data_IF_382735113738
#
_entry.id   IF_382735113738
#
_cell.length_a   1.000
_cell.length_b   1.000
_cell.length_c   1.000
_cell.angle_alpha   90.00
_cell.angle_beta   90.00
_cell.angle_gamma   90.00
#
_symmetry.space_group_name_H-M   'P 1'
#
loop_
_entity.id
_entity.type
_entity.pdbx_description
1 polymer ?
#
# COMPACT_ATOMS: atom_id res chain seq x y z
N UNK A 1 -9.58 -7.73 28.71
CA UNK A 1 -8.41 -7.58 29.84
C UNK A 1 -6.99 -7.97 29.60
N UNK A 2 -7.31 -9.78 29.46
CA UNK A 2 -6.64 -10.51 29.65
C UNK A 2 -5.89 -10.15 28.01
N UNK A 3 -6.45 -10.53 27.36
CA UNK A 3 -5.75 -10.56 25.65
C UNK A 3 -4.77 -9.58 25.30
N UNK A 4 -4.99 -8.24 25.77
CA UNK A 4 -4.05 -6.96 25.59
C UNK A 4 -2.99 -6.71 26.86
N UNK A 5 -3.25 -7.91 27.98
CA UNK A 5 -1.80 -7.88 28.82
C UNK A 5 -0.71 -9.03 27.83
N UNK A 6 -1.65 -10.17 27.90
CA UNK A 6 -0.78 -11.10 27.02
C UNK A 6 -0.11 -11.30 25.69
N UNK A 7 -0.57 -10.28 25.11
CA UNK A 7 -0.17 -9.36 23.63
C UNK A 7 1.34 -8.55 24.10
N UNK A 8 1.28 -8.11 25.52
CA UNK A 8 2.26 -7.40 26.13
C UNK A 8 3.39 -8.06 27.05
N UNK A 9 3.05 -9.03 27.45
CA UNK A 9 3.45 -10.33 28.08
C UNK A 9 5.12 -10.67 27.77
N UNK A 10 5.39 -10.87 26.86
CA UNK A 10 6.80 -11.70 25.99
C UNK A 10 7.74 -10.59 25.88
N UNK A 11 7.10 -9.23 26.51
CA UNK A 11 7.95 -7.93 26.38
C UNK A 11 8.15 -6.97 27.47
N UNK A 12 7.33 -6.92 28.66
CA UNK A 12 6.87 -6.31 29.72
C UNK A 12 7.72 -7.08 30.75
N UNK A 13 7.95 -6.45 32.17
CA UNK A 13 8.35 -7.05 32.90
C UNK A 13 7.20 -7.57 33.59
N UNK A 14 7.51 -8.59 34.27
CA UNK A 14 6.61 -9.01 35.50
C UNK A 14 5.70 -8.44 35.89
N UNK A 15 7.24 -7.48 36.82
CA UNK A 15 6.55 -6.51 38.04
C UNK A 15 5.01 -5.15 37.43
N UNK A 16 5.49 -4.78 36.27
CA UNK A 16 4.76 -3.82 35.17
C UNK A 16 3.76 -4.29 34.87
N UNK A 17 3.49 -5.96 34.31
CA UNK A 17 2.28 -6.50 33.89
C UNK A 17 1.49 -6.41 35.55
N UNK A 18 2.04 -6.96 36.75
CA UNK A 18 1.24 -7.32 37.83
C UNK A 18 0.47 -6.05 37.80
N UNK A 19 1.91 -4.94 38.08
CA UNK A 19 1.12 -3.68 38.10
C UNK A 19 0.03 -3.18 37.16
N UNK A 20 -0.12 -3.09 36.14
CA UNK A 20 -1.22 -2.62 35.41
C UNK A 20 -2.07 -3.70 35.54
N UNK A 21 -2.07 -5.09 35.58
CA UNK A 21 -3.47 -5.51 35.83
C UNK A 21 -3.78 -5.40 36.79
N UNK A 22 -3.64 -5.23 37.99
CA UNK A 22 -4.01 -4.81 39.63
C UNK A 22 -4.88 -3.08 38.96
N UNK A 23 -4.09 -2.10 38.46
CA UNK A 23 -4.83 -1.36 38.19
C UNK A 23 -6.11 -1.50 37.18
N UNK A 24 -6.22 -2.25 36.23
CA UNK A 24 -6.96 -2.68 35.12
C UNK A 24 -8.08 -3.16 35.80
N UNK A 25 -8.00 -3.74 36.66
CA UNK A 25 -8.80 -5.05 37.74
C UNK A 25 -9.66 -3.70 38.60
N UNK A 26 -8.85 -3.02 39.36
CA UNK A 26 -9.74 -2.15 40.15
C UNK A 26 -10.63 -0.75 39.76
N UNK A 27 -10.03 -0.73 37.98
CA UNK A 27 -10.87 0.66 37.61
C UNK A 27 -11.98 0.04 36.88
N UNK A 28 -11.65 -1.38 36.66
CA UNK A 28 -13.17 -2.29 35.71
C UNK A 28 -14.52 -2.65 36.79
N UNK A 29 -14.46 -2.34 38.25
CA UNK A 29 -15.39 -2.31 39.04
C UNK A 29 -16.12 -1.11 39.41
N UNK A 30 -15.77 0.11 38.84
CA UNK A 30 -16.49 1.17 38.68
C UNK A 30 -16.65 2.06 37.19
N UNK A 31 -16.22 1.27 36.22
CA UNK A 31 -16.40 1.56 35.12
C UNK A 31 -16.88 1.17 33.95
N UNK A 32 -17.47 1.82 32.96
CA UNK A 32 -18.07 0.58 31.93
C UNK A 32 -16.74 0.34 31.08
N UNK A 33 -16.81 -1.19 30.34
CA UNK A 33 -16.56 -2.25 29.63
C UNK A 33 -15.65 -0.90 28.49
N UNK A 34 -16.35 -0.46 28.20
CA UNK A 34 -15.40 0.59 27.30
C UNK A 34 -14.38 1.12 27.58
N UNK A 35 -14.65 1.84 28.33
CA UNK A 35 -13.72 2.87 29.41
C UNK A 35 -12.45 1.59 29.80
N UNK A 36 -12.64 0.56 30.23
CA UNK A 36 -11.65 -0.30 31.04
C UNK A 36 -11.00 -0.58 29.62
N UNK A 37 -11.77 -0.69 28.71
CA UNK A 37 -11.12 -1.02 26.85
C UNK A 37 -10.02 -0.51 26.62
N UNK A 38 -9.95 1.08 26.43
CA UNK A 38 -9.46 2.02 26.24
C UNK A 38 -8.13 2.08 27.01
N UNK A 39 -8.67 1.80 28.00
CA UNK A 39 -7.42 2.19 29.75
C UNK A 39 -6.75 0.54 29.06
N UNK A 40 -7.11 -0.53 29.03
CA UNK A 40 -6.05 -1.88 28.57
C UNK A 40 -5.05 -1.03 27.33
N UNK A 41 -5.75 -0.80 26.05
CA UNK A 41 -5.21 -0.67 25.05
C UNK A 41 -3.91 0.77 25.46
N UNK A 42 -4.36 1.62 26.40
CA UNK A 42 -3.21 2.65 26.73
C UNK A 42 -1.74 1.64 27.55
N UNK A 43 -2.29 0.91 28.41
CA UNK A 43 -1.31 -0.03 29.60
C UNK A 43 -0.61 -0.56 28.00
N UNK A 44 -1.45 -1.49 27.03
CA UNK A 44 -0.73 -2.52 26.14
C UNK A 44 0.92 -1.46 25.74
N UNK A 45 0.18 -0.22 25.14
CA UNK A 45 0.90 0.52 24.66
C UNK A 45 2.38 1.33 24.78
N UNK A 46 1.93 1.62 26.30
CA UNK A 46 3.07 2.32 27.18
C UNK A 46 3.39 0.94 27.92
N UNK A 47 3.23 0.04 28.00
CA UNK A 47 4.41 -1.17 28.07
C UNK A 47 5.01 -1.83 27.25
N UNK A 48 4.73 -1.89 26.04
CA UNK A 48 5.52 -1.78 24.77
C UNK A 48 5.69 -0.96 24.41
N UNK A 49 7.12 -0.99 25.19
CA UNK A 49 8.59 0.15 25.64
C UNK A 49 9.52 0.03 24.10
N UNK A 50 8.66 -1.43 23.48
CA UNK A 50 9.98 -1.65 22.74
C UNK A 50 8.83 -1.23 21.03
N UNK A 51 7.74 -0.39 21.26
CA UNK A 51 7.44 0.15 19.69
C UNK A 51 8.74 1.37 19.09
N UNK A 52 9.73 1.06 19.62
CA UNK A 52 11.28 1.12 18.65
C UNK A 52 11.05 0.59 17.44
N UNK A 53 11.03 1.56 16.52
CA UNK A 53 10.41 1.21 15.12
C UNK A 53 12.24 0.15 14.95
N UNK A 54 12.22 -0.99 14.45
CA UNK A 54 13.56 -1.86 14.70
C UNK A 54 14.05 -1.20 14.11
N UNK A 55 15.30 -1.05 14.62
CA UNK A 55 16.59 0.41 14.25
C UNK A 55 16.48 -0.06 12.79
N UNK A 56 16.91 1.31 12.31
CA UNK A 56 16.75 1.70 10.73
C UNK A 56 17.29 0.71 10.06
N UNK A 57 19.03 -0.01 10.42
CA UNK A 57 20.01 -0.65 9.66
C UNK A 57 19.23 -1.71 9.77
N UNK A 58 18.02 -2.40 10.16
CA UNK A 58 17.89 -3.55 10.60
C UNK A 58 16.69 -4.01 9.43
N UNK A 59 15.46 -2.51 9.30
CA UNK A 59 14.95 -2.51 8.01
C UNK A 59 15.49 -2.19 6.65
N UNK A 60 17.01 -1.50 6.60
CA UNK A 60 17.39 -1.42 5.48
C UNK A 60 17.82 -2.29 5.50
N UNK A 61 18.44 -3.28 6.21
CA UNK A 61 19.12 -4.88 5.90
C UNK A 61 18.25 -5.74 5.45
N UNK A 62 17.01 -5.56 5.59
CA UNK A 62 15.93 -6.71 5.26
C UNK A 62 15.39 -6.28 4.09
N UNK A 63 15.44 -4.88 3.35
CA UNK A 63 15.00 -4.66 1.83
C UNK A 63 15.42 -5.49 0.60
N UNK A 64 14.70 -5.93 -0.31
CA UNK A 64 14.79 -6.57 -1.55
C UNK A 64 13.79 -6.90 -2.42
N UNK A 65 14.42 -7.13 -3.44
CA UNK A 65 13.12 -7.67 -4.29
C UNK A 65 13.85 -9.22 -4.93
N UNK A 66 12.94 -9.87 -4.61
CA UNK A 66 12.31 -11.19 -5.42
C UNK A 66 11.57 -11.34 -6.68
N UNK A 67 12.01 -12.31 -7.10
CA UNK A 67 11.52 -12.34 -8.48
C UNK A 67 11.23 -14.02 -8.85
N UNK A 68 10.36 -14.15 -9.31
CA UNK A 68 9.39 -15.76 -9.45
C UNK A 68 9.09 -15.44 -10.64
N UNK A 69 9.02 -16.90 -11.44
CA UNK A 69 7.66 -17.35 -12.56
C UNK A 69 7.01 -17.88 -12.06
N UNK A 70 5.75 -17.84 -12.42
CA UNK A 70 5.04 -18.64 -12.18
C UNK A 70 4.37 -19.72 -13.18
N UNK A 71 3.44 -20.39 -13.04
CA UNK A 71 3.26 -21.58 -13.91
C UNK A 71 2.24 -20.68 -14.96
N UNK A 72 1.54 -20.01 -14.34
CA UNK A 72 0.74 -19.76 -15.40
C UNK A 72 1.43 -18.33 -16.64
N UNK A 73 2.74 -18.36 -16.56
CA UNK A 73 3.87 -17.70 -17.43
C UNK A 73 3.95 -16.02 -16.99
N UNK A 74 2.84 -15.66 -15.64
CA UNK A 74 3.64 -14.29 -15.30
C UNK A 74 4.31 -14.69 -14.60
N UNK A 75 5.38 -13.28 -13.97
CA UNK A 75 6.14 -13.40 -13.07
C UNK A 75 5.55 -12.20 -11.41
N UNK A 76 6.10 -13.16 -10.69
CA UNK A 76 5.67 -12.27 -9.18
C UNK A 76 7.29 -11.53 -8.66
N UNK A 77 6.73 -10.60 -8.70
CA UNK A 77 7.78 -9.61 -8.24
C UNK A 77 7.65 -9.55 -6.07
N UNK A 78 8.57 -9.48 -5.36
CA UNK A 78 8.25 -9.38 -3.88
C UNK A 78 9.04 -8.25 -3.31
N UNK A 79 8.03 -7.38 -3.27
CA UNK A 79 9.57 -6.37 -2.86
C UNK A 79 9.24 -5.82 -1.32
N UNK A 80 10.11 -5.55 -0.66
CA UNK A 80 10.11 -5.38 0.99
C UNK A 80 11.27 -4.18 0.84
N UNK A 81 10.35 -3.20 1.14
CA UNK A 81 10.73 -1.87 1.36
C UNK A 81 11.13 -0.95 2.57
N UNK A 82 12.18 -0.42 3.18
CA UNK A 82 12.52 0.32 4.34
C UNK A 82 11.58 1.39 4.17
N UNK A 83 11.36 2.42 5.23
CA UNK A 83 9.81 3.25 5.57
C UNK A 83 10.69 4.63 5.08
N UNK A 84 11.81 4.76 4.10
CA UNK A 84 12.32 5.67 3.47
C UNK A 84 11.59 5.61 2.29
N UNK A 85 12.59 4.66 1.55
CA UNK A 85 12.43 3.59 -0.07
C UNK A 85 10.91 3.55 -0.27
N UNK A 86 9.89 3.14 0.61
CA UNK A 86 8.58 2.61 1.08
C UNK A 86 7.96 4.90 0.31
N UNK A 87 8.46 5.44 0.96
CA UNK A 87 7.71 7.10 0.97
C UNK A 87 7.64 7.04 -0.43
N UNK A 88 8.58 7.26 -1.08
CA UNK A 88 9.00 7.53 -2.19
C UNK A 88 8.13 6.63 -3.38
N UNK A 89 8.38 5.35 -2.83
CA UNK A 89 7.47 4.73 -4.27
C UNK A 89 5.88 5.25 -3.95
N UNK A 90 5.71 5.19 -2.90
CA UNK A 90 4.38 5.21 -2.60
C UNK A 90 3.54 7.18 -2.90
N UNK A 91 4.69 7.90 -2.44
CA UNK A 91 4.20 9.33 -3.14
C UNK A 91 4.12 9.32 -4.91
N UNK A 92 5.06 8.58 -5.58
CA UNK A 92 5.17 8.64 -7.12
C UNK A 92 3.81 7.51 -7.76
N UNK A 93 3.30 6.31 -7.04
CA UNK A 93 2.46 5.66 -7.48
C UNK A 93 1.33 6.43 -6.72
N UNK A 94 1.29 6.58 -5.68
CA UNK A 94 -0.60 7.52 -5.70
C UNK A 94 -0.24 8.78 -6.81
N UNK A 95 1.03 9.24 -6.53
CA UNK A 95 0.82 10.28 -7.24
C UNK A 95 0.21 10.45 -8.84
N UNK A 96 0.89 9.35 -9.51
CA UNK A 96 0.40 9.06 -10.75
C UNK A 96 -1.57 8.40 -11.16
N UNK A 97 -1.55 7.32 -10.02
CA UNK A 97 -3.16 7.07 -9.91
C UNK A 97 -4.25 8.13 -9.36
N UNK A 98 -3.72 8.78 -8.23
CA UNK A 98 -4.59 10.05 -8.05
C UNK A 98 -4.65 11.24 -9.59
N UNK A 99 -4.04 11.23 -10.35
CA UNK A 99 -3.73 11.79 -11.49
C UNK A 99 -4.40 11.28 -12.09
N UNK A 100 -4.60 9.81 -12.67
CA UNK A 100 -5.23 8.88 -13.48
C UNK A 100 -6.31 9.58 -13.08
N UNK A 101 -7.14 8.72 -11.51
CA UNK A 101 -7.95 8.88 -11.28
C UNK A 101 -9.16 10.17 -11.39
N UNK A 102 -8.66 11.22 -11.35
CA UNK A 102 -8.55 13.06 -11.35
C UNK A 102 -8.82 13.62 -12.70
N UNK A 103 -8.19 12.43 -13.95
CA UNK A 103 -8.07 13.02 -15.09
C UNK A 103 -9.90 13.51 -15.56
N UNK A 104 -10.12 14.57 -16.15
CA UNK A 104 -11.33 14.99 -16.56
C UNK A 104 -12.23 13.95 -17.33
N UNK A 105 -13.11 13.39 -16.94
CA UNK A 105 -13.86 12.41 -17.54
C UNK A 105 -15.17 13.66 -18.53
N UNK A 106 -15.04 13.64 -19.78
CA UNK A 106 -16.74 13.96 -20.13
C UNK A 106 -17.66 12.91 -20.51
N UNK A 107 -18.03 12.88 -19.19
CA UNK A 107 -19.55 12.41 -19.25
C UNK A 107 -20.75 12.69 -20.12
N UNK A 108 -20.76 12.27 -21.03
CA UNK A 108 -22.12 13.01 -21.71
C UNK A 108 -23.48 12.94 -20.83
N UNK A 109 -23.46 14.33 -20.38
CA UNK A 109 -24.84 14.01 -19.96
C UNK A 109 -25.77 14.16 -20.85
N UNK A 110 -27.04 13.26 -20.22
CA UNK A 110 -28.50 13.24 -20.94
C UNK A 110 -29.06 14.67 -21.73
N UNK A 111 -28.03 15.08 -22.66
CA UNK A 111 -28.85 16.11 -23.35
C UNK A 111 -28.55 15.96 -24.31
N UNK A 112 -29.59 16.27 -25.85
CA UNK A 112 -29.80 15.37 -26.25
C UNK A 112 -28.69 16.47 -27.83
N UNK A 113 -27.84 15.49 -27.92
CA UNK A 113 -26.87 16.19 -29.31
C UNK A 113 -27.58 16.14 -30.59
N UNK A 114 -29.16 15.81 -30.55
CA UNK A 114 -29.47 15.44 -31.52
C UNK A 114 -29.11 14.18 -33.00
N UNK A 115 -28.24 13.30 -32.18
CA UNK A 115 -27.76 12.35 -32.67
C UNK A 115 -28.26 11.06 -32.16
N UNK A 116 -29.13 10.56 -32.64
CA UNK A 116 -30.31 9.55 -31.48
C UNK A 116 -29.20 8.62 -30.91
N UNK A 117 -28.26 8.67 -30.72
CA UNK A 117 -27.18 7.34 -30.40
C UNK A 117 -26.86 7.68 -29.35
N UNK A 118 -27.63 6.41 -28.23
CA UNK A 118 -26.68 6.53 -26.94
C UNK A 118 -25.78 6.13 -27.09
N UNK A 119 -24.43 6.91 -27.19
CA UNK A 119 -22.90 6.85 -26.42
C UNK A 119 -22.90 6.11 -25.22
N UNK A 120 -22.10 4.96 -25.44
CA UNK A 120 -22.01 4.35 -24.49
C UNK A 120 -20.65 4.61 -23.38
N UNK A 121 -21.05 4.92 -22.25
CA UNK A 121 -20.35 5.45 -21.37
C UNK A 121 -19.01 4.85 -20.99
N UNK A 122 -17.86 4.17 -21.72
CA UNK A 122 -17.01 3.52 -21.56
C UNK A 122 -15.88 4.13 -20.51
N UNK A 123 -16.51 3.61 -19.16
CA UNK A 123 -15.86 4.15 -17.87
C UNK A 123 -14.39 3.14 -17.81
N UNK A 124 -13.76 4.02 -17.25
CA UNK A 124 -12.31 2.80 -17.07
C UNK A 124 -12.55 2.01 -16.14
N UNK A 125 -12.39 0.69 -17.02
CA UNK A 125 -12.76 -0.60 -15.68
C UNK A 125 -11.79 -1.26 -15.39
N UNK A 126 -10.70 -0.97 -15.30
CA UNK A 126 -9.28 -1.13 -14.34
C UNK A 126 -9.31 -0.72 -12.79
N UNK A 127 -9.31 -1.98 -12.13
CA UNK A 127 -8.91 -2.14 -10.63
C UNK A 127 -7.78 -1.32 -9.92
N UNK A 128 -7.92 -0.91 -8.73
CA UNK A 128 -7.29 -0.16 -8.42
C UNK A 128 -5.67 -0.65 -8.40
N UNK A 129 -5.64 -2.33 -8.19
CA UNK A 129 -4.52 -2.75 -8.34
C UNK A 129 -3.66 -2.83 -9.72
N UNK A 130 -4.59 -2.53 -11.00
CA UNK A 130 -4.29 -2.78 -11.96
C UNK A 130 -3.66 -1.11 -12.28
N UNK A 131 -4.29 0.14 -12.33
CA UNK A 131 -3.87 1.52 -11.52
C UNK A 131 -2.54 1.74 -11.00
N UNK A 132 -2.30 0.86 -10.22
CA UNK A 132 -1.25 0.95 -9.16
C UNK A 132 0.14 0.21 -9.82
N UNK A 133 0.01 -0.55 -10.65
CA UNK A 133 0.56 -1.59 -11.12
C UNK A 133 1.18 -0.47 -12.72
N UNK A 134 0.44 0.01 -13.46
CA UNK A 134 0.37 0.56 -14.41
C UNK A 134 1.32 2.16 -14.01
N UNK A 135 1.02 2.91 -12.73
CA UNK A 135 1.98 3.57 -12.44
C UNK A 135 3.30 3.41 -12.77
N UNK A 136 3.25 2.60 -11.68
CA UNK A 136 4.89 1.69 -11.47
C UNK A 136 5.63 1.33 -12.76
N UNK A 137 4.93 -0.03 -13.43
CA UNK A 137 5.40 0.23 -14.77
C UNK A 137 5.98 1.43 -15.63
N UNK A 138 5.31 2.31 -15.75
CA UNK A 138 5.43 3.83 -16.32
C UNK A 138 6.36 4.86 -15.57
N UNK A 139 6.77 4.87 -14.39
CA UNK A 139 7.93 4.88 -13.94
C UNK A 139 9.00 4.30 -14.39
N UNK A 140 8.86 2.88 -14.33
CA UNK A 140 10.07 2.12 -15.11
C UNK A 140 10.73 2.20 -16.27
N UNK A 141 9.73 2.62 -17.04
CA UNK A 141 9.34 2.75 -18.45
C UNK A 141 9.79 4.14 -19.08
N UNK A 142 9.87 5.36 -17.86
CA UNK A 142 10.23 6.67 -18.07
C UNK A 142 11.90 6.67 -17.59
N UNK A 143 12.51 5.52 -16.10
CA UNK A 143 13.82 5.48 -16.12
C UNK A 143 14.06 4.80 -17.20
N UNK A 144 13.82 3.93 -18.04
CA UNK A 144 14.70 3.10 -18.99
C UNK A 144 14.88 4.28 -20.53
N UNK A 145 13.59 4.95 -20.55
CA UNK A 145 13.76 5.96 -21.50
C UNK A 145 14.78 7.39 -21.18
N UNK A 146 15.12 7.49 -20.58
CA UNK A 146 15.69 8.56 -20.24
C UNK A 146 16.91 8.55 -20.08
N UNK A 147 17.16 9.50 -21.56
CA UNK A 147 18.77 10.06 -21.41
C UNK A 147 19.70 10.67 -21.22
N UNK A 148 19.12 11.09 -19.65
CA UNK A 148 20.03 11.90 -19.00
C UNK A 148 19.99 11.64 -17.76
N UNK A 149 19.43 9.96 -17.05
CA UNK A 149 19.33 9.35 -16.12
C UNK A 149 20.07 8.25 -15.53
N UNK A 150 19.62 7.96 -14.53
CA UNK A 150 20.75 6.70 -13.48
C UNK A 150 21.67 5.70 -14.44
N UNK A 151 22.89 6.18 -14.38
CA UNK A 151 24.40 4.56 -14.58
C UNK A 151 23.87 4.27 -15.57
N UNK A 152 24.57 3.02 -15.97
CA UNK A 152 24.68 2.04 -16.95
C UNK A 152 23.55 1.64 -16.96
N UNK A 153 22.39 1.70 -17.77
CA UNK A 153 20.91 1.23 -17.77
C UNK A 153 21.12 0.95 -19.26
N UNK A 154 21.10 -0.37 -19.31
CA UNK A 154 20.61 -1.04 -20.75
C UNK A 154 19.28 -0.86 -20.95
N UNK A 155 19.12 -0.32 -22.34
CA UNK A 155 17.78 -0.07 -22.68
C UNK A 155 17.10 -1.44 -23.41
N UNK A 156 15.78 -1.71 -22.92
CA UNK A 156 15.29 -2.81 -23.51
C UNK A 156 13.98 -2.18 -25.03
N UNK A 157 14.11 -2.97 -25.51
CA UNK A 157 13.44 -2.67 -26.85
C UNK A 157 12.04 -3.71 -27.00
N UNK A 158 10.95 -3.46 -26.69
CA UNK A 158 9.81 -4.49 -26.87
C UNK A 158 9.45 -3.66 -27.80
N UNK A 159 9.05 -4.90 -28.52
CA UNK A 159 8.37 -4.23 -30.42
C UNK A 159 7.02 -5.12 -29.46
N UNK A 160 5.80 -4.48 -30.13
CA UNK A 160 4.42 -4.67 -30.26
C UNK A 160 3.96 -4.93 -31.38
N UNK A 161 3.34 -6.30 -31.98
CA UNK A 161 2.64 -5.94 -33.15
C UNK A 161 1.24 -6.82 -32.88
N UNK A 162 0.15 -6.16 -33.49
CA UNK A 162 -1.31 -5.38 -33.53
C UNK A 162 -1.64 -5.84 -34.56
N UNK A 163 -2.76 -6.13 -35.01
CA UNK A 163 -3.58 -5.68 -36.58
C UNK A 163 -4.22 -5.19 -36.13
N UNK A 164 -4.86 -3.88 -37.36
CA UNK A 164 -5.69 -2.91 -37.13
C UNK A 164 -7.05 -2.92 -36.97
N UNK A 165 -7.54 -4.51 -36.89
CA UNK A 165 -9.00 -5.25 -36.13
C UNK A 165 -8.96 -5.17 -34.54
N UNK A 166 -7.47 -5.54 -34.57
CA UNK A 166 -7.78 -5.45 -32.73
C UNK A 166 -7.55 -3.90 -31.79
N UNK A 167 -7.10 -3.08 -32.82
CA UNK A 167 -7.32 -1.70 -32.62
C UNK A 167 -8.56 -0.94 -32.70
N UNK A 168 -9.42 -1.46 -33.00
CA UNK A 168 -10.65 -0.82 -33.35
C UNK A 168 -11.98 -1.47 -32.67
N UNK A 169 -11.64 -2.38 -31.74
CA UNK A 169 -12.23 -2.93 -30.96
C UNK A 169 -12.17 -2.29 -29.44
#
# INVERSE_FOLDING_TARGET
>A
ITANLEQAAPRATTEDLDAAEKELVEFAVTNPVDSVRKLSIRYRDALDVDGVEPREEVLVSRRGLKRMVLPNGMKRYVLDADPVSAAYLDTAIDGMTSAELRKPRFEAKDDPDGCGDNHEIIGDGRTMPQLNFDAFIDIVRHALSCTEGIGALDHTTIIVRMTLESLQT
#
